data_IF_446605216111
#
_entry.id   IF_446605216111
#
_cell.length_a   1.000
_cell.length_b   1.000
_cell.length_c   1.000
_cell.angle_alpha   90.00
_cell.angle_beta   90.00
_cell.angle_gamma   90.00
#
_symmetry.space_group_name_H-M   'P 1'
#
loop_
_entity.id
_entity.type
_entity.pdbx_description
1 polymer ?
#
# COMPACT_ATOMS: atom_id res chain seq x y z
N UNK A 1 -6.43 11.57 -0.54
CA UNK A 1 -5.06 11.35 0.04
C UNK A 1 -4.79 10.57 1.67
N UNK A 2 -3.71 9.59 1.35
CA UNK A 2 -3.43 9.58 3.34
C UNK A 2 -2.40 9.25 3.67
N UNK A 3 -1.82 9.13 5.03
CA UNK A 3 -0.80 8.72 5.70
C UNK A 3 -0.57 7.67 6.13
N UNK A 4 0.82 6.82 6.02
CA UNK A 4 1.54 5.74 6.73
C UNK A 4 2.09 6.33 7.92
N UNK A 5 2.48 5.43 8.65
CA UNK A 5 2.86 5.61 10.16
C UNK A 5 3.68 4.71 10.92
N UNK A 6 4.14 4.29 11.23
CA UNK A 6 4.83 3.05 11.91
C UNK A 6 3.99 2.96 12.95
N UNK A 7 3.73 1.55 13.99
CA UNK A 7 2.89 1.37 14.60
C UNK A 7 3.91 1.46 15.96
N UNK A 8 3.66 1.65 17.24
CA UNK A 8 4.37 2.10 18.23
C UNK A 8 5.08 0.80 18.74
N UNK A 9 5.46 0.18 17.77
CA UNK A 9 5.34 -1.51 18.59
C UNK A 9 7.05 -1.95 19.03
N UNK A 10 8.30 -0.81 19.09
CA UNK A 10 9.38 -0.74 18.99
C UNK A 10 10.29 -1.63 18.08
N UNK A 11 9.89 -1.17 16.68
CA UNK A 11 10.59 -2.33 15.98
C UNK A 11 11.03 -1.36 14.84
N UNK A 12 12.70 -2.29 14.73
CA UNK A 12 14.19 -1.53 14.29
C UNK A 12 13.69 -0.56 13.22
N UNK A 13 12.46 -0.96 12.25
CA UNK A 13 12.40 -0.31 10.25
C UNK A 13 11.37 1.14 11.18
N UNK A 14 11.67 1.80 11.00
CA UNK A 14 10.43 2.89 10.98
C UNK A 14 10.00 4.22 10.20
N UNK A 15 9.02 4.36 9.67
CA UNK A 15 8.46 4.27 8.31
C UNK A 15 7.60 6.12 9.12
N UNK A 16 7.71 7.28 9.01
CA UNK A 16 7.28 8.41 9.69
C UNK A 16 6.81 9.24 8.31
N UNK A 17 5.20 10.00 8.43
CA UNK A 17 4.91 10.99 7.12
C UNK A 17 4.79 10.45 6.22
N UNK A 18 4.77 8.77 6.12
CA UNK A 18 4.40 8.79 4.69
C UNK A 18 3.38 9.16 3.95
N UNK A 19 2.85 10.00 2.69
CA UNK A 19 1.99 10.84 2.09
C UNK A 19 1.98 10.02 1.02
N UNK A 20 0.64 9.46 0.75
CA UNK A 20 0.21 8.68 -0.48
C UNK A 20 -0.88 9.26 -0.65
N UNK A 21 -1.01 9.42 -2.21
CA UNK A 21 -1.67 10.10 -3.61
C UNK A 21 -2.47 9.11 -4.39
N UNK A 22 -3.77 8.65 -4.79
CA UNK A 22 -4.25 7.69 -5.04
C UNK A 22 -4.76 7.70 -6.28
N UNK A 23 -4.49 7.20 -7.15
CA UNK A 23 -5.01 7.63 -8.49
C UNK A 23 -6.05 6.03 -9.48
N UNK A 24 -6.48 6.31 -10.17
CA UNK A 24 -7.46 5.63 -10.93
C UNK A 24 -6.72 4.69 -12.25
N UNK A 25 -6.76 4.30 -12.67
CA UNK A 25 -6.24 3.33 -14.33
C UNK A 25 -5.85 4.33 -15.53
N UNK A 26 -6.55 5.57 -16.01
CA UNK A 26 -5.69 7.17 -16.45
C UNK A 26 -5.20 7.82 -15.68
N UNK A 27 -4.60 7.72 -14.36
CA UNK A 27 -4.21 8.83 -13.30
C UNK A 27 -5.11 9.78 -12.88
N UNK A 28 -5.88 9.71 -13.20
CA UNK A 28 -7.27 11.01 -12.34
C UNK A 28 -6.58 10.70 -10.66
N UNK A 29 -7.15 11.53 -10.10
CA UNK A 29 -6.87 11.26 -8.79
C UNK A 29 -8.10 10.63 -8.57
N UNK A 30 -8.18 9.95 -7.67
CA UNK A 30 -9.72 9.01 -6.55
C UNK A 30 -9.51 9.33 -5.36
N UNK A 31 -10.75 9.88 -5.16
CA UNK A 31 -11.42 10.88 -3.93
C UNK A 31 -12.75 9.98 -3.81
N UNK A 32 -13.21 9.49 -2.62
CA UNK A 32 -14.50 9.18 -2.10
C UNK A 32 -14.98 9.73 -1.05
N UNK A 33 -16.25 9.90 -1.53
CA UNK A 33 -16.61 10.91 0.00
C UNK A 33 -15.47 11.79 0.81
N UNK A 34 -14.55 12.42 0.28
CA UNK A 34 -13.34 13.36 0.76
C UNK A 34 -12.80 12.47 1.36
N UNK A 35 -12.54 11.43 0.86
CA UNK A 35 -11.45 10.34 1.55
C UNK A 35 -10.54 9.67 0.74
N UNK A 36 -9.41 9.55 1.04
CA UNK A 36 -8.89 8.30 -0.31
C UNK A 36 -9.28 7.28 -0.45
N UNK A 37 -9.42 7.25 -2.14
CA UNK A 37 -10.09 5.81 -2.54
C UNK A 37 -8.71 5.13 -3.51
N UNK A 38 -8.42 3.73 -3.00
CA UNK A 38 -7.67 3.37 -3.95
C UNK A 38 -8.45 2.45 -5.21
N UNK A 39 -8.11 2.79 -6.49
CA UNK A 39 -8.49 2.00 -7.32
C UNK A 39 -7.59 0.65 -7.59
N UNK A 40 -8.30 -0.41 -8.04
CA UNK A 40 -8.14 -1.29 -8.45
C UNK A 40 -8.45 -1.60 -10.54
N UNK A 41 -7.60 -1.60 -11.07
CA UNK A 41 -6.20 -1.67 -10.70
C UNK A 41 -6.00 -0.10 -10.85
N UNK A 42 -5.25 0.34 -10.81
CA UNK A 42 -4.68 2.02 -10.19
C UNK A 42 -3.31 2.30 -10.12
N UNK A 43 -2.84 3.84 -9.45
CA UNK A 43 -1.48 3.99 -8.88
C UNK A 43 -2.00 4.66 -7.73
N UNK A 44 -0.38 4.82 -7.08
CA UNK A 44 -0.27 5.26 -5.95
C UNK A 44 0.89 5.80 -5.70
N UNK A 45 0.87 7.12 -5.31
CA UNK A 45 2.10 7.94 -5.60
C UNK A 45 2.69 8.64 -4.34
N UNK A 46 3.60 7.90 -4.23
CA UNK A 46 4.52 8.97 -2.85
C UNK A 46 4.93 10.25 -2.99
N UNK A 47 4.51 11.21 -2.39
CA UNK A 47 4.79 12.79 -2.09
C UNK A 47 5.84 12.45 -1.38
N UNK A 48 5.77 12.28 0.29
CA UNK A 48 6.99 12.83 1.07
C UNK A 48 6.66 11.75 1.77
N UNK A 49 8.06 11.42 2.66
CA UNK A 49 8.09 10.24 4.06
C UNK A 49 9.60 10.14 3.94
N UNK A 50 9.69 9.57 5.26
CA UNK A 50 10.87 9.30 5.73
C UNK A 50 11.31 7.78 6.35
N UNK A 51 11.69 7.02 5.82
CA UNK A 51 12.13 5.25 6.43
C UNK A 51 13.95 5.53 7.27
N UNK A 52 13.42 5.52 8.44
CA UNK A 52 14.77 5.01 9.09
C UNK A 52 15.19 3.50 9.38
N UNK A 53 16.08 3.46 8.53
CA UNK A 53 16.76 2.34 8.22
C UNK A 53 18.05 2.02 9.38
N UNK A 54 18.06 1.29 10.75
CA UNK A 54 19.27 1.07 11.49
C UNK A 54 20.45 -0.03 11.24
N UNK A 55 20.07 -0.70 10.25
CA UNK A 55 21.19 -1.51 9.96
C UNK A 55 21.27 -2.14 8.68
N UNK A 56 22.06 -2.64 7.80
CA UNK A 56 21.79 -2.94 6.92
C UNK A 56 21.48 -4.22 6.78
N UNK A 57 20.38 -4.91 6.07
CA UNK A 57 19.52 -5.47 5.72
C UNK A 57 20.06 -6.07 4.38
N UNK A 58 19.93 -7.23 3.99
CA UNK A 58 20.01 -8.20 2.90
C UNK A 58 18.67 -8.56 1.95
N UNK A 59 18.07 -8.09 1.86
CA UNK A 59 16.63 -7.72 1.37
C UNK A 59 16.07 -9.11 0.25
N UNK A 60 17.00 -9.11 -0.66
CA UNK A 60 16.46 -10.07 -1.68
C UNK A 60 16.92 -11.53 -1.07
N UNK A 61 15.06 -11.78 -1.41
CA UNK A 61 15.10 -13.40 -1.47
C UNK A 61 14.54 -13.68 0.44
N UNK A 62 14.83 -12.70 1.40
CA UNK A 62 15.10 -12.48 2.58
C UNK A 62 13.77 -11.95 3.31
N UNK A 63 12.94 -11.32 2.31
CA UNK A 63 12.03 -9.95 3.07
C UNK A 63 10.39 -10.34 2.15
N UNK A 64 9.64 -10.60 3.47
CA UNK A 64 8.46 -10.24 2.65
C UNK A 64 7.32 -9.79 3.73
N UNK A 65 7.05 -9.04 2.43
CA UNK A 65 5.85 -8.09 3.19
C UNK A 65 4.42 -9.21 3.60
N UNK A 66 3.75 -9.56 5.16
CA UNK A 66 2.94 -9.91 4.95
C UNK A 66 1.98 -9.16 5.80
N UNK A 67 0.50 -9.10 4.88
CA UNK A 67 -1.09 -8.42 5.31
C UNK A 67 -2.05 -9.08 6.44
N UNK A 68 -2.42 -8.35 6.58
CA UNK A 68 -3.85 -8.84 8.25
C UNK A 68 -4.75 -7.67 7.22
N UNK A 69 -5.65 -8.36 6.49
CA UNK A 69 -6.82 -7.61 5.94
C UNK A 69 -7.80 -8.30 5.97
N UNK A 70 -9.05 -6.91 6.57
CA UNK A 70 -10.27 -7.40 6.85
C UNK A 70 -11.16 -6.20 6.36
N UNK A 71 -12.03 -6.51 5.95
CA UNK A 71 -13.35 -5.78 5.37
C UNK A 71 -14.24 -5.32 6.54
N UNK A 72 -14.92 -4.10 6.64
CA UNK A 72 -15.54 -3.76 7.35
C UNK A 72 -17.26 -4.07 7.40
N UNK A 73 -17.05 -4.95 8.58
CA UNK A 73 -18.31 -6.31 8.72
C UNK A 73 -17.72 -7.41 9.36
N UNK A 74 -16.23 -7.45 9.50
CA UNK A 74 -15.99 -8.21 10.37
C UNK A 74 -15.24 -9.67 9.59
N UNK A 75 -15.23 -9.58 8.04
CA UNK A 75 -14.70 -10.95 7.14
C UNK A 75 -12.90 -10.48 7.09
N UNK A 76 -12.36 -11.96 7.88
CA UNK A 76 -10.82 -11.43 7.61
C UNK A 76 -10.64 -12.35 6.41
N UNK A 77 -9.72 -11.84 5.62
CA UNK A 77 -9.12 -11.99 4.37
C UNK A 77 -7.89 -12.70 4.49
N UNK A 78 -7.24 -12.30 4.85
CA UNK A 78 -5.54 -12.48 5.34
C UNK A 78 -5.64 -12.32 6.58
N UNK A 79 -4.79 -13.31 7.08
CA UNK A 79 -4.14 -13.29 8.79
C UNK A 79 -2.39 -13.26 8.42
N UNK A 80 -1.72 -12.12 8.82
CA UNK A 80 -0.37 -12.69 9.24
C UNK A 80 0.15 -13.27 7.80
N UNK A 81 -0.02 -12.72 6.47
CA UNK A 81 0.31 -13.41 5.48
C UNK A 81 -0.35 -14.44 4.99
N UNK A 82 -0.87 -15.08 5.29
CA UNK A 82 -1.83 -16.37 5.14
C UNK A 82 -3.48 -15.85 4.65
N UNK A 83 -4.01 -16.36 3.88
CA UNK A 83 -5.36 -16.14 3.48
C UNK A 83 -6.34 -17.64 4.45
N UNK A 84 -7.17 -16.65 5.10
CA UNK A 84 -8.38 -17.50 5.85
C UNK A 84 -9.33 -17.66 4.69
N UNK A 85 -9.38 -17.26 3.53
CA UNK A 85 -10.48 -17.49 2.34
C UNK A 85 -10.22 -18.57 1.50
N UNK A 86 -11.16 -19.63 0.66
CA UNK A 86 -10.90 -20.69 0.28
C UNK A 86 -10.18 -20.39 -1.13
N UNK A 87 -10.92 -19.13 -1.77
CA UNK A 87 -10.76 -18.69 -2.89
C UNK A 87 -9.66 -17.62 -2.87
N UNK A 88 -9.23 -17.01 -2.29
CA UNK A 88 -8.47 -15.66 -2.53
C UNK A 88 -6.64 -16.69 -1.92
N UNK A 89 -5.74 -16.71 -3.45
CA UNK A 89 -4.77 -17.07 -3.10
C UNK A 89 -3.47 -16.36 -2.10
N UNK A 90 -3.03 -17.10 -1.04
CA UNK A 90 -1.71 -16.75 0.06
C UNK A 90 -0.71 -15.79 -1.09
N UNK A 91 -0.70 -15.78 -2.76
CA UNK A 91 0.29 -14.69 -2.69
C UNK A 91 -0.47 -13.22 -2.92
N UNK A 92 -1.38 -13.37 -2.66
CA UNK A 92 -2.19 -11.34 -2.15
C UNK A 92 -1.86 -11.23 -1.14
N UNK A 93 -1.63 -12.23 -0.10
CA UNK A 93 -1.45 -12.36 1.45
C UNK A 93 -0.27 -11.45 1.90
N UNK A 94 0.75 -12.65 1.13
CA UNK A 94 2.05 -12.13 1.60
C UNK A 94 2.43 -12.43 0.16
N UNK A 95 3.74 -11.15 -0.22
CA UNK A 95 4.48 -10.61 -1.38
C UNK A 95 6.22 -10.57 -0.55
N UNK A 96 6.52 -10.57 -1.66
CA UNK A 96 8.28 -10.70 -1.73
C UNK A 96 8.36 -9.02 -2.11
N UNK A 97 8.76 -7.90 -0.92
CA UNK A 97 8.92 -6.65 -1.01
C UNK A 97 10.01 -6.44 -1.85
N UNK A 98 11.03 -6.75 -2.52
CA UNK A 98 11.74 -6.21 -3.57
C UNK A 98 11.30 -6.45 -4.81
N UNK A 99 10.88 -7.55 -5.28
CA UNK A 99 9.54 -8.05 -6.37
C UNK A 99 8.42 -6.43 -6.61
N UNK A 100 7.93 -6.32 -5.43
CA UNK A 100 6.78 -5.17 -5.21
C UNK A 100 7.79 -4.21 -5.67
N UNK A 101 8.30 -3.76 -4.88
CA UNK A 101 8.94 -2.18 -4.72
C UNK A 101 9.76 -2.22 -6.41
N UNK A 102 10.44 -2.92 -6.89
CA UNK A 102 11.82 -3.28 -8.46
C UNK A 102 12.43 -3.43 -6.80
N UNK A 103 14.30 -3.89 -7.83
CA UNK A 103 15.46 -4.02 -7.42
C UNK A 103 16.10 -2.89 -7.31
N UNK A 104 15.77 -1.39 -7.56
CA UNK A 104 16.66 -0.02 -7.60
C UNK A 104 15.77 0.60 -5.95
N UNK A 105 14.96 0.28 -5.72
CA UNK A 105 14.28 0.24 -3.87
C UNK A 105 14.83 -0.09 -3.50
N UNK A 106 14.59 -1.47 -3.53
CA UNK A 106 15.63 -2.52 -2.62
C UNK A 106 16.77 -2.01 -2.16
N UNK A 107 17.10 -2.07 -3.03
CA UNK A 107 18.62 -1.40 -2.73
C UNK A 107 19.36 -0.11 -1.96
N UNK A 108 18.20 1.00 -2.55
CA UNK A 108 18.45 1.70 -1.32
C UNK A 108 17.71 1.45 0.41
N UNK A 109 16.79 0.56 0.26
CA UNK A 109 16.41 0.24 1.81
C UNK A 109 17.26 -0.67 2.67
N UNK A 110 18.12 -1.46 1.42
CA UNK A 110 19.11 -2.24 2.05
C UNK A 110 20.20 -1.12 2.77
N UNK A 111 20.55 0.39 2.80
CA UNK A 111 21.32 0.90 3.05
C UNK A 111 20.94 1.61 4.33
N UNK A 112 21.90 1.75 5.69
CA UNK A 112 21.71 1.92 6.82
C UNK A 112 21.42 3.42 6.50
N UNK A 113 20.53 4.18 7.11
CA UNK A 113 20.27 5.81 7.33
C UNK A 113 18.70 6.00 7.73
N UNK A 114 18.44 7.51 7.07
CA UNK A 114 17.64 8.30 7.30
C UNK A 114 16.83 8.07 5.62
N UNK A 115 16.30 7.18 4.77
CA UNK A 115 15.92 7.58 3.21
C UNK A 115 14.63 8.49 3.22
N UNK A 116 14.89 9.75 2.56
CA UNK A 116 13.55 10.72 2.31
C UNK A 116 12.92 10.02 1.07
N UNK A 117 11.66 10.33 0.39
CA UNK A 117 11.19 9.95 -0.47
C UNK A 117 11.63 10.77 -1.59
N UNK A 118 12.00 11.82 -1.34
CA UNK A 118 12.52 12.89 -2.22
C UNK A 118 13.76 12.80 -2.56
N UNK A 119 15.00 11.81 -1.40
CA UNK A 119 16.24 11.19 -2.01
C UNK A 119 16.37 10.05 -3.01
N UNK A 120 15.28 9.66 -2.16
CA UNK A 120 15.16 8.10 -3.51
C UNK A 120 14.56 8.24 -4.58
N UNK A 121 13.51 9.33 -5.04
CA UNK A 121 13.36 9.95 -6.66
C UNK A 121 15.01 10.52 -7.24
N UNK A 122 16.03 11.22 -6.69
CA UNK A 122 16.86 11.98 -7.04
C UNK A 122 17.27 11.31 -7.30
N UNK A 123 17.97 10.21 -6.35
CA UNK A 123 19.40 9.29 -6.61
C UNK A 123 19.26 7.87 -7.24
N UNK A 124 18.18 7.52 -7.64
CA UNK A 124 17.61 6.33 -8.05
C UNK A 124 16.85 6.08 -9.46
N UNK A 125 16.48 7.00 -10.09
CA UNK A 125 15.40 7.02 -11.12
C UNK A 125 14.14 6.49 -10.44
N UNK A 126 13.89 6.51 -9.45
CA UNK A 126 13.02 5.61 -8.69
C UNK A 126 11.71 6.14 -9.62
N UNK A 127 10.95 5.79 -10.01
CA UNK A 127 8.93 6.11 -10.26
C UNK A 127 8.29 5.97 -8.99
N UNK A 128 8.18 7.14 -8.52
CA UNK A 128 7.30 7.56 -7.43
C UNK A 128 5.93 6.76 -7.30
N UNK A 129 5.36 6.74 -9.09
CA UNK A 129 4.61 5.79 -9.55
C UNK A 129 4.58 4.38 -9.07
N UNK A 130 3.45 3.83 -7.88
CA UNK A 130 3.71 2.07 -8.21
C UNK A 130 2.06 2.24 -8.31
N UNK A 131 2.61 0.96 -9.43
CA UNK A 131 1.27 0.45 -9.60
C UNK A 131 0.44 -0.41 -8.99
N UNK A 132 -0.67 -0.53 -8.91
CA UNK A 132 -1.18 -0.98 -7.66
C UNK A 132 -1.83 -2.33 -8.56
N UNK A 133 -1.80 -3.74 -7.86
CA UNK A 133 -2.08 -5.05 -9.03
C UNK A 133 -3.73 -4.92 -9.42
N UNK A 134 -3.82 -5.77 -10.43
CA UNK A 134 -5.06 -5.94 -10.80
C UNK A 134 -5.82 -6.68 -9.92
N UNK A 135 -6.99 -6.24 -9.95
CA UNK A 135 -8.20 -7.37 -9.00
C UNK A 135 -8.02 -8.81 -9.39
N UNK A 136 -7.72 -9.77 -8.56
CA UNK A 136 -7.76 -11.35 -8.45
C UNK A 136 -9.20 -11.22 -9.25
N UNK A 137 -8.94 -12.21 -10.86
CA UNK A 137 -10.00 -12.65 -11.29
C UNK A 137 -9.89 -14.11 -11.32
N UNK A 138 -10.86 -14.85 -10.96
CA UNK A 138 -11.38 -16.11 -11.03
C UNK A 138 -11.68 -16.56 -12.65
N UNK A 139 -11.00 -16.92 -13.22
CA UNK A 139 -10.80 -17.40 -14.55
C UNK A 139 -11.93 -16.85 -15.57
N UNK A 140 -13.09 -16.76 -14.96
CA UNK A 140 -14.70 -16.08 -15.87
C UNK A 140 -14.50 -14.52 -15.16
N UNK A 141 -14.55 -14.23 -13.92
CA UNK A 141 -15.13 -13.32 -13.08
C UNK A 141 -14.17 -12.59 -12.31
N UNK A 142 -14.06 -11.23 -12.27
CA UNK A 142 -13.25 -10.58 -11.85
C UNK A 142 -13.74 -9.65 -10.12
N UNK A 143 -13.01 -10.02 -9.62
CA UNK A 143 -13.72 -9.64 -8.00
C UNK A 143 -14.15 -8.65 -7.67
N UNK A 144 -14.14 -7.53 -8.50
CA UNK A 144 -14.60 -6.38 -8.26
C UNK A 144 -15.08 -5.69 -7.27
N UNK A 145 -16.22 -6.77 -7.65
CA UNK A 145 -17.83 -6.28 -6.42
C UNK A 145 -17.24 -6.64 -5.04
N UNK A 146 -16.68 -7.65 -4.71
CA UNK A 146 -15.50 -8.36 -3.87
C UNK A 146 -14.68 -7.07 -2.71
N UNK A 147 -13.70 -6.70 -3.54
CA UNK A 147 -13.18 -5.92 -3.15
C UNK A 147 -13.44 -4.13 -2.90
N UNK A 148 -14.37 -3.79 -3.90
CA UNK A 148 -15.26 -2.81 -3.21
C UNK A 148 -15.87 -2.54 -1.81
N UNK A 149 -15.41 -1.19 -1.37
CA UNK A 149 -15.92 -1.03 0.03
C UNK A 149 -14.67 -0.72 0.91
N UNK A 150 -15.07 -0.60 2.34
CA UNK A 150 -13.86 -0.06 3.33
C UNK A 150 -13.27 -1.34 3.93
N UNK A 151 -11.84 -1.27 4.43
CA UNK A 151 -10.95 -2.31 4.56
C UNK A 151 -10.07 -1.76 5.48
N UNK A 152 -9.79 -2.32 6.39
CA UNK A 152 -8.41 -2.47 7.52
C UNK A 152 -7.37 -3.29 6.96
N UNK A 153 -6.23 -2.46 6.74
CA UNK A 153 -4.96 -2.92 6.31
C UNK A 153 -3.73 -2.85 7.74
N UNK A 154 -3.79 -4.06 7.77
CA UNK A 154 -2.36 -4.07 8.98
C UNK A 154 -0.89 -4.31 7.92
N UNK A 155 0.16 -4.32 8.00
CA UNK A 155 0.70 -4.55 7.07
C UNK A 155 2.69 -4.57 7.95
N UNK A 156 3.19 -6.48 7.58
CA UNK A 156 4.23 -6.84 8.93
C UNK A 156 5.03 -6.77 7.95
N UNK A 157 6.41 -6.10 7.12
CA UNK A 157 7.41 -6.37 7.05
C UNK A 157 8.34 -7.43 7.85
N UNK A 158 8.56 -8.63 7.55
CA UNK A 158 9.62 -9.84 7.62
C UNK A 158 10.97 -9.67 7.03
N UNK A 159 11.76 -9.77 7.87
CA UNK A 159 13.05 -10.20 7.40
C UNK A 159 13.93 -11.67 7.84
N UNK A 160 13.64 -12.34 7.10
CA UNK A 160 14.49 -14.05 8.06
C UNK A 160 13.72 -14.28 8.98
N UNK A 161 12.41 -13.91 8.88
CA UNK A 161 11.30 -14.47 9.12
C UNK A 161 11.29 -13.72 10.77
N UNK A 162 11.37 -13.03 10.56
CA UNK A 162 11.68 -11.50 12.10
C UNK A 162 10.70 -10.61 11.67
N UNK A 163 9.60 -9.84 11.99
CA UNK A 163 8.80 -8.72 12.27
C UNK A 163 10.11 -7.60 12.14
N UNK A 164 10.22 -7.27 11.32
CA UNK A 164 11.21 -5.61 11.59
C UNK A 164 10.46 -3.96 11.28
N UNK A 165 9.52 -4.34 10.55
CA UNK A 165 8.74 -3.08 10.49
C UNK A 165 7.15 -3.49 10.19
N UNK A 166 6.28 -2.84 11.16
CA UNK A 166 5.20 -2.89 10.95
C UNK A 166 4.14 -1.40 10.98
N UNK A 167 3.14 -1.21 10.23
CA UNK A 167 2.47 -0.17 9.85
C UNK A 167 0.77 -0.46 9.39
N UNK A 168 0.15 0.50 9.53
CA UNK A 168 -1.38 0.62 9.26
C UNK A 168 -1.63 1.57 8.10
N UNK A 169 -2.91 0.90 6.91
CA UNK A 169 -3.13 2.05 5.79
C UNK A 169 -4.62 1.80 6.30
N UNK A 170 -5.12 3.16 6.39
CA UNK A 170 -4.47 4.73 7.15
C UNK A 170 -3.66 4.52 8.18
N UNK A 171 -3.00 5.24 8.58
CA UNK A 171 -2.03 5.82 9.72
C UNK A 171 -3.33 6.19 11.02
N UNK A 172 -4.11 7.30 10.28
CA UNK A 172 -5.22 8.05 11.51
C UNK A 172 -6.44 7.37 11.43
N UNK A 173 -6.91 6.61 10.11
CA UNK A 173 -8.17 6.41 10.09
C UNK A 173 -8.39 4.62 9.89
N UNK A 174 -9.39 3.95 10.66
CA UNK A 174 -9.39 2.51 10.72
C UNK A 174 -9.73 1.94 9.29
N UNK A 175 -10.15 2.51 8.30
CA UNK A 175 -10.54 2.04 7.26
C UNK A 175 -10.09 3.27 6.29
N UNK A 176 -9.55 2.30 4.88
CA UNK A 176 -9.39 2.80 3.64
C UNK A 176 -10.56 2.23 2.66
N UNK A 177 -11.06 3.31 1.71
CA UNK A 177 -11.83 2.84 1.05
C UNK A 177 -11.12 2.45 -0.21
N UNK A 178 -11.52 1.15 -0.85
CA UNK A 178 -10.96 0.84 -2.13
C UNK A 178 -11.82 0.32 -2.95
N UNK A 179 -12.17 0.89 -4.25
CA UNK A 179 -13.26 0.42 -5.78
C UNK A 179 -12.44 -0.48 -6.44
N UNK A 180 -12.99 -1.01 -7.63
CA UNK A 180 -12.53 -1.71 -8.49
C UNK A 180 -13.28 -1.58 -9.54
N UNK A 181 -12.65 -0.60 -10.54
CA UNK A 181 -12.87 0.02 -12.08
C UNK A 181 -13.81 -0.89 -13.01
N UNK A 182 -14.95 -1.06 -12.70
CA UNK A 182 -15.73 -1.78 -14.02
C UNK A 182 -17.20 -1.37 -13.39
N UNK A 183 -17.18 -0.41 -14.90
CA UNK A 183 -18.47 0.54 -15.11
C UNK A 183 -18.34 1.74 -14.77
N UNK A 184 -18.28 2.99 -15.92
CA UNK A 184 -18.79 4.16 -16.03
C UNK A 184 -20.11 4.32 -14.65
N UNK A 185 -19.89 4.98 -13.22
CA UNK A 185 -20.48 5.76 -12.87
C UNK A 185 -20.26 7.20 -12.65
N UNK A 186 -20.91 7.98 -13.88
CA UNK A 186 -20.82 9.32 -13.75
C UNK A 186 -21.29 10.13 -12.15
N UNK A 187 -19.88 10.37 -11.65
CA UNK A 187 -20.51 11.95 -10.93
C UNK A 187 -18.53 12.48 -11.03
N UNK A 188 -18.68 13.77 -11.56
CA UNK A 188 -17.74 14.30 -11.25
C UNK A 188 -17.73 14.92 -10.03
N UNK A 189 -16.27 15.05 -9.54
CA UNK A 189 -15.73 15.09 -8.09
C UNK A 189 -14.17 15.04 -8.44
N UNK A 190 -14.24 16.27 -9.20
CA UNK A 190 -12.48 16.44 -9.32
C UNK A 190 -12.64 17.84 -7.85
N UNK A 191 -11.36 16.59 -7.28
CA UNK A 191 -10.49 16.87 -6.10
C UNK A 191 -9.97 18.42 -5.83
N UNK A 192 -10.59 19.49 -6.21
CA UNK A 192 -10.32 20.72 -6.40
C UNK A 192 -11.01 20.92 -5.25
N UNK A 193 -10.18 21.22 -4.05
CA UNK A 193 -10.55 21.93 -2.87
C UNK A 193 -10.61 23.96 -3.75
N UNK A 194 -11.69 24.27 -3.56
CA UNK A 194 -11.81 26.10 -3.98
C UNK A 194 -11.46 26.95 -3.22
N UNK A 195 -10.32 26.90 -2.42
CA UNK A 195 -10.01 28.12 -1.87
C UNK A 195 -9.96 29.40 -2.46
N UNK A 196 -11.42 29.97 -2.95
CA UNK A 196 -10.94 31.53 -2.80
C UNK A 196 -11.98 32.18 -2.05
N UNK A 197 -11.16 33.08 -1.20
CA UNK A 197 -11.24 34.55 -0.73
C UNK A 197 -11.45 35.48 -1.82
#
# INVERSE_FOLDING_TARGET
MFTVESTKDNLPVIISELIVLTYDDKFKPSCSRNRANVVLPGYALLLKGQLSVPKRFSLKNNTFVKLSVRKRGGSLYCDHGKSTVWFFPNRYCAIDLCNFIGDELCEVIEKVGNHTVNEIVDKTNFNPKLKLPDPPCLVIFCLTDLFGGEWEFDVFVEYKGNTVLRFRLPAREKYLQVSAETTEYDDDNDCDDEDDE
#
